data_IF_913636892594
#
_entry.id   IF_913636892594
#
_cell.length_a   1.000
_cell.length_b   1.000
_cell.length_c   1.000
_cell.angle_alpha   90.00
_cell.angle_beta   90.00
_cell.angle_gamma   90.00
#
_symmetry.space_group_name_H-M   'P 1'
#
loop_
_entity.id
_entity.type
_entity.pdbx_description
1 polymer ?
#
# COMPACT_ATOMS: atom_id res chain seq x y z
N UNK A 1 7.90 18.91 9.63
CA UNK A 1 8.25 17.89 9.26
C UNK A 1 9.51 17.48 9.10
N UNK A 2 10.54 16.36 9.41
CA UNK A 2 11.39 15.59 9.18
C UNK A 2 10.87 14.69 7.69
N UNK A 3 11.78 15.11 6.32
CA UNK A 3 11.92 13.93 5.34
C UNK A 3 13.14 13.53 5.19
N UNK A 4 12.93 11.88 5.14
CA UNK A 4 14.02 11.20 4.65
C UNK A 4 13.84 11.04 3.15
N UNK A 5 15.42 10.99 2.42
CA UNK A 5 15.65 9.87 1.18
C UNK A 5 15.66 8.66 1.51
N UNK A 6 15.09 7.95 0.99
CA UNK A 6 15.33 6.43 0.51
C UNK A 6 16.02 5.71 -0.30
N UNK A 7 16.91 4.96 -0.54
CA UNK A 7 17.95 4.52 -1.32
C UNK A 7 16.74 4.49 -2.73
N UNK A 8 16.50 3.98 -2.79
CA UNK A 8 15.32 3.19 -3.90
C UNK A 8 14.60 3.64 -3.92
N UNK A 9 14.02 4.51 -3.60
CA UNK A 9 12.89 5.57 -3.65
C UNK A 9 13.37 7.38 -4.22
N UNK A 10 12.98 8.01 -5.38
CA UNK A 10 13.64 9.30 -5.09
C UNK A 10 12.97 10.71 -4.50
N UNK A 11 11.62 10.32 -4.18
CA UNK A 11 10.80 11.14 -3.71
C UNK A 11 11.49 11.46 -1.63
N UNK A 12 11.26 11.86 -1.28
CA UNK A 12 11.50 12.29 -0.24
C UNK A 12 10.24 12.13 0.54
N UNK A 13 10.28 11.64 1.96
CA UNK A 13 8.97 10.51 2.37
C UNK A 13 9.16 11.19 4.01
N UNK A 14 8.00 11.85 4.13
CA UNK A 14 8.02 12.12 5.80
C UNK A 14 8.48 11.41 6.91
N UNK A 15 8.87 11.27 7.89
CA UNK A 15 9.51 10.22 8.76
C UNK A 15 8.15 9.70 9.03
N UNK A 16 7.22 10.38 9.83
CA UNK A 16 6.15 10.12 9.90
C UNK A 16 4.92 10.01 8.84
N UNK A 17 4.14 8.80 8.70
CA UNK A 17 3.03 8.13 7.72
C UNK A 17 1.77 8.22 8.17
N UNK A 18 0.46 8.67 8.09
CA UNK A 18 -0.54 8.04 8.22
C UNK A 18 -0.90 6.82 7.34
N UNK A 19 -1.09 5.70 8.22
CA UNK A 19 -1.82 4.40 8.91
C UNK A 19 -3.17 4.59 8.31
N UNK A 20 -3.64 4.14 7.58
CA UNK A 20 -4.88 4.09 6.93
C UNK A 20 -6.20 3.22 7.49
N UNK A 21 -6.41 2.51 8.02
CA UNK A 21 -6.81 1.35 8.69
C UNK A 21 -8.10 1.59 8.89
N UNK A 22 -7.68 2.78 9.72
CA UNK A 22 -8.75 3.24 10.93
C UNK A 22 -10.13 3.85 9.96
N UNK A 23 -9.63 4.46 8.71
CA UNK A 23 -10.68 5.17 7.43
C UNK A 23 -11.49 3.93 7.15
N UNK A 24 -11.38 2.59 7.19
CA UNK A 24 -12.20 1.08 7.21
C UNK A 24 -13.74 1.51 7.84
N UNK A 25 -13.57 2.24 9.14
CA UNK A 25 -15.13 2.33 8.90
C UNK A 25 -15.20 1.29 10.58
N UNK A 26 -14.25 0.82 10.64
CA UNK A 26 -14.04 -0.41 12.03
C UNK A 26 -13.96 0.08 13.41
N UNK A 27 -13.78 1.17 13.29
CA UNK A 27 -13.20 1.88 14.76
C UNK A 27 -14.48 2.43 15.21
N UNK A 28 -14.41 2.55 16.62
CA UNK A 28 -15.18 3.87 17.16
C UNK A 28 -14.60 5.32 16.81
N UNK A 29 -16.09 5.88 16.56
CA UNK A 29 -15.23 7.77 15.96
C UNK A 29 -15.03 7.65 15.19
N UNK A 30 -14.69 6.70 13.96
CA UNK A 30 -14.21 6.42 12.18
C UNK A 30 -15.84 7.09 11.46
N UNK A 31 -15.10 8.00 10.83
CA UNK A 31 -16.32 8.63 10.14
C UNK A 31 -15.70 9.26 8.96
N UNK A 32 -16.20 9.36 7.57
CA UNK A 32 -15.78 10.26 6.08
C UNK A 32 -15.41 11.50 6.53
N UNK A 33 -16.30 11.97 7.16
CA UNK A 33 -16.06 13.45 8.24
C UNK A 33 -14.67 13.55 8.75
N UNK A 34 -14.45 12.54 9.48
CA UNK A 34 -13.34 12.66 10.82
C UNK A 34 -12.07 12.61 9.91
N UNK A 35 -12.31 11.09 8.96
CA UNK A 35 -11.39 10.92 7.98
C UNK A 35 -10.74 12.26 7.37
N UNK A 36 -11.48 12.99 6.79
CA UNK A 36 -11.35 14.01 6.15
C UNK A 36 -10.15 15.07 6.69
N UNK A 37 -11.08 15.48 8.01
CA UNK A 37 -10.06 16.52 8.87
C UNK A 37 -8.78 15.95 9.10
N UNK A 38 -8.47 14.62 9.72
CA UNK A 38 -7.75 14.10 9.34
C UNK A 38 -6.19 14.09 8.59
N UNK A 39 -6.74 13.24 7.04
CA UNK A 39 -5.92 13.95 6.03
C UNK A 39 -5.47 15.31 5.87
N UNK A 40 -6.69 16.07 6.17
CA UNK A 40 -6.31 17.43 5.78
C UNK A 40 -4.74 18.07 6.85
N UNK A 41 -5.22 17.63 7.66
CA UNK A 41 -4.62 17.88 9.25
C UNK A 41 -3.05 17.41 9.03
N UNK A 42 -2.98 15.88 8.59
CA UNK A 42 -1.68 15.75 8.18
C UNK A 42 -0.85 16.41 7.30
N UNK A 43 -1.55 16.63 6.19
CA UNK A 43 -0.82 17.51 4.66
C UNK A 43 -0.65 18.98 5.80
N UNK A 44 -1.39 20.15 6.44
CA UNK A 44 -1.10 21.09 7.07
C UNK A 44 0.39 21.00 8.05
N UNK A 45 0.28 19.35 8.62
CA UNK A 45 1.74 19.48 9.58
C UNK A 45 3.03 18.85 8.20
N UNK A 46 2.82 18.89 7.12
CA UNK A 46 3.89 18.31 5.97
C UNK A 46 3.88 16.74 6.34
N UNK A 47 2.93 16.12 6.59
CA UNK A 47 3.17 14.41 6.27
C UNK A 47 2.27 13.99 4.89
N UNK A 48 3.08 13.78 4.35
CA UNK A 48 3.11 13.32 2.86
C UNK A 48 3.17 11.89 2.15
N UNK A 49 3.47 10.89 3.23
CA UNK A 49 3.27 9.48 3.35
C UNK A 49 1.87 9.11 3.80
N UNK A 50 0.76 8.18 2.97
CA UNK A 50 0.19 6.95 3.17
C UNK A 50 0.04 5.76 3.01
N UNK A 51 -0.12 5.12 4.20
CA UNK A 51 -0.24 3.37 4.18
C UNK A 51 -1.82 3.20 4.32
N UNK A 52 -1.92 2.41 3.01
CA UNK A 52 -3.37 1.83 3.18
C UNK A 52 -3.40 0.56 2.50
N UNK A 53 -4.61 -0.03 2.23
CA UNK A 53 -4.81 -1.24 1.76
C UNK A 53 -6.11 -1.63 1.33
N UNK A 54 -6.50 -2.53 0.37
CA UNK A 54 -7.56 -2.84 -0.50
C UNK A 54 -8.59 -3.47 1.08
N UNK A 55 -7.99 -4.22 1.64
CA UNK A 55 -8.36 -4.70 2.93
C UNK A 55 -9.42 -3.89 3.97
N UNK A 56 -8.68 -2.71 4.02
CA UNK A 56 -9.16 -1.84 5.17
C UNK A 56 -10.49 -1.09 4.99
N UNK A 57 -11.52 -2.01 5.74
CA UNK A 57 -12.95 -1.90 5.67
C UNK A 57 -13.39 -2.03 4.50
N UNK A 58 -13.04 -3.43 3.66
CA UNK A 58 -13.52 -3.97 2.75
C UNK A 58 -13.73 -3.14 1.17
N UNK A 59 -12.53 -1.96 1.02
CA UNK A 59 -12.13 -0.95 -0.07
C UNK A 59 -12.74 -0.08 0.73
N UNK A 60 -13.09 0.29 1.59
CA UNK A 60 -13.87 1.71 1.87
C UNK A 60 -12.92 2.55 2.26
N UNK A 61 -12.27 2.39 3.02
CA UNK A 61 -10.39 3.07 2.97
C UNK A 61 -9.86 3.80 1.99
N UNK A 62 -9.97 2.68 0.71
CA UNK A 62 -8.66 3.45 -0.41
C UNK A 62 -10.37 4.34 -1.40
N UNK A 63 -11.11 4.22 -1.39
CA UNK A 63 -12.45 5.27 -1.28
C UNK A 63 -12.93 6.41 -0.56
N UNK A 64 -12.50 6.30 0.28
CA UNK A 64 -13.07 7.33 0.98
C UNK A 64 -11.49 8.49 0.76
N UNK A 65 -10.37 7.90 1.34
CA UNK A 65 -9.07 8.64 0.17
C UNK A 65 -9.32 9.03 -0.93
N UNK A 66 -9.53 8.49 -2.02
CA UNK A 66 -9.38 8.80 -3.32
C UNK A 66 -10.70 10.07 -3.64
N UNK A 67 -11.82 10.10 -2.62
CA UNK A 67 -12.72 10.91 -2.81
C UNK A 67 -12.00 12.25 -2.24
N UNK A 68 -11.07 12.51 -1.22
CA UNK A 68 -10.87 13.62 0.20
C UNK A 68 -9.49 13.75 -1.17
N UNK A 69 -8.82 13.09 -1.54
CA UNK A 69 -7.41 13.76 -2.62
C UNK A 69 -8.18 14.41 -3.62
N UNK A 70 -9.43 13.98 -4.62
CA UNK A 70 -10.10 14.56 -5.34
C UNK A 70 -10.60 15.69 -5.54
N UNK A 71 -11.11 16.32 -4.41
CA UNK A 71 -11.76 16.84 -3.77
C UNK A 71 -11.02 18.50 -3.34
N UNK A 72 -9.98 18.14 -3.04
CA UNK A 72 -8.71 18.72 -2.53
C UNK A 72 -7.70 18.90 -3.51
N UNK A 73 -7.71 18.59 -4.12
CA UNK A 73 -6.40 18.30 -5.47
C UNK A 73 -4.58 17.92 -5.02
N UNK A 74 -4.32 17.29 -4.29
CA UNK A 74 -3.44 17.04 -3.75
C UNK A 74 -2.51 15.72 -4.13
N UNK A 75 -3.03 15.00 -4.72
CA UNK A 75 -2.76 14.03 -5.68
C UNK A 75 -0.97 13.52 -5.47
N UNK A 76 -0.50 14.59 -6.44
CA UNK A 76 0.71 14.79 -6.63
C UNK A 76 1.47 15.67 -5.50
N UNK A 77 1.08 15.67 -4.38
CA UNK A 77 2.00 16.21 -3.10
C UNK A 77 1.94 14.90 -1.78
N UNK A 78 1.60 13.71 -2.16
CA UNK A 78 1.84 13.04 -1.43
C UNK A 78 1.99 11.10 -2.45
N UNK A 79 2.76 10.78 -1.17
CA UNK A 79 2.84 9.29 -1.47
C UNK A 79 2.13 8.18 -0.99
N UNK A 80 1.55 7.22 -1.99
CA UNK A 80 0.48 6.48 -1.97
C UNK A 80 0.90 5.00 -1.53
N UNK A 81 1.29 4.18 -0.66
CA UNK A 81 1.87 2.96 -0.43
C UNK A 81 0.29 2.11 -0.31
N UNK A 82 -0.04 1.10 -0.96
CA UNK A 82 -0.87 0.41 -1.30
C UNK A 82 -0.77 -0.87 -1.42
N UNK A 83 -1.42 -1.97 -1.36
CA UNK A 83 -1.30 -3.61 -1.02
C UNK A 83 -2.04 -4.15 -2.02
N UNK A 84 -1.74 -5.27 -2.50
CA UNK A 84 -2.55 -5.76 -3.08
C UNK A 84 -1.99 -8.16 -2.33
N UNK A 85 -3.03 -8.75 -2.99
CA UNK A 85 -2.99 -10.28 -2.46
C UNK A 85 -3.74 -10.65 -1.08
N UNK A 86 -4.47 -10.03 -0.88
CA UNK A 86 -5.66 -9.98 0.06
C UNK A 86 -7.44 -10.20 -0.54
N UNK A 87 -7.09 -11.62 -0.92
CA UNK A 87 -8.95 -11.07 -1.85
C UNK A 87 -9.96 -11.82 -0.79
N UNK A 88 -10.89 -11.00 -1.04
CA UNK A 88 -12.24 -11.71 -0.12
C UNK A 88 -13.53 -11.76 -0.95
N UNK A 89 -14.50 -12.48 -0.58
CA UNK A 89 -15.35 -12.87 -1.06
C UNK A 89 -17.04 -12.13 -0.06
N UNK A 90 -17.82 -12.49 -0.79
CA UNK A 90 -19.50 -12.17 0.31
C UNK A 90 -19.14 -12.22 1.93
N UNK A 91 -18.35 -13.19 2.44
CA UNK A 91 -18.39 -13.74 3.26
C UNK A 91 -17.16 -13.02 4.45
N UNK A 92 -16.55 -11.92 3.46
CA UNK A 92 -15.54 -10.85 4.49
C UNK A 92 -14.46 -12.06 4.65
N UNK A 93 -14.00 -13.15 4.51
CA UNK A 93 -13.26 -13.97 4.61
C UNK A 93 -11.92 -13.44 3.64
N UNK A 94 -11.17 -13.04 4.24
CA UNK A 94 -9.46 -13.15 3.56
C UNK A 94 -8.51 -14.12 3.02
N UNK A 95 -8.03 -14.24 1.82
CA UNK A 95 -7.36 -15.36 1.28
C UNK A 95 -6.21 -15.06 0.42
N UNK A 96 -4.94 -15.09 0.74
CA UNK A 96 -4.14 -14.56 -0.12
C UNK A 96 -3.77 -15.10 -1.86
N UNK A 97 -3.80 -14.43 -2.52
CA UNK A 97 -3.65 -15.05 -3.76
C UNK A 97 -3.00 -13.56 -4.71
N UNK A 98 -1.66 -14.11 -4.76
CA UNK A 98 -0.63 -13.48 -5.46
C UNK A 98 -0.42 -13.88 -7.01
N UNK A 99 -1.50 -14.65 -7.69
CA UNK A 99 -1.69 -14.73 -9.03
C UNK A 99 -1.79 -13.67 -9.72
N UNK A 100 -0.78 -13.92 -11.60
CA UNK A 100 -1.35 -12.82 -11.98
C UNK A 100 -2.51 -12.02 -12.42
N UNK A 101 -3.36 -13.38 -12.66
CA UNK A 101 -4.79 -12.42 -13.19
C UNK A 101 -5.53 -11.68 -11.73
N UNK A 102 -4.86 -11.94 -10.12
CA UNK A 102 -5.18 -11.29 -9.21
C UNK A 102 -4.60 -10.03 -9.10
N UNK A 103 -3.50 -9.78 -9.57
CA UNK A 103 -2.77 -8.56 -9.23
C UNK A 103 -2.86 -7.44 -9.98
N UNK A 104 -3.22 -7.79 -11.41
CA UNK A 104 -3.81 -7.19 -12.56
C UNK A 104 -5.32 -6.60 -12.41
N UNK A 105 -6.24 -7.62 -11.85
CA UNK A 105 -7.48 -7.23 -11.46
C UNK A 105 -7.25 -5.99 -10.24
N UNK A 106 -6.65 -6.49 -8.90
CA UNK A 106 -6.86 -5.78 -7.97
C UNK A 106 -5.98 -4.15 -8.19
N UNK A 107 -4.69 -3.49 -8.75
CA UNK A 107 -4.49 -3.12 -9.30
C UNK A 107 -5.50 -1.69 -9.65
N UNK A 108 -6.10 -2.07 -10.71
CA UNK A 108 -7.11 -1.13 -11.47
C UNK A 108 -8.23 -1.17 -10.42
N UNK A 109 -8.61 -2.08 -9.22
CA UNK A 109 -9.79 -1.90 -8.72
C UNK A 109 -9.11 -0.50 -7.92
N UNK A 110 -7.85 -0.77 -7.47
CA UNK A 110 -7.10 0.47 -6.51
C UNK A 110 -7.29 1.87 -7.19
N UNK A 111 -7.13 1.53 -7.97
CA UNK A 111 -6.82 2.87 -9.04
C UNK A 111 -7.94 3.74 -9.24
N UNK A 112 -9.02 2.77 -9.11
CA UNK A 112 -10.55 3.11 -9.82
C UNK A 112 -10.78 3.71 -8.07
N UNK A 113 -10.68 2.78 -7.21
CA UNK A 113 -11.27 3.44 -6.19
C UNK A 113 -10.38 5.03 -5.69
N UNK A 114 -8.99 5.09 -5.54
CA UNK A 114 -8.00 5.93 -4.89
C UNK A 114 -8.17 7.37 -6.40
N UNK A 115 -9.16 6.92 -7.31
CA UNK A 115 -9.36 7.84 -8.29
C UNK A 115 -7.67 8.67 -8.59
N UNK A 116 -6.99 7.74 -9.22
CA UNK A 116 -6.01 8.52 -9.53
C UNK A 116 -5.18 7.41 -10.80
N UNK A 117 -4.59 7.51 -11.09
CA UNK A 117 -3.99 6.86 -12.95
C UNK A 117 -2.50 5.88 -12.28
N UNK A 118 -2.30 6.03 -10.96
CA UNK A 118 -0.81 5.39 -10.25
C UNK A 118 -1.00 5.24 -8.86
N UNK A 119 0.17 4.82 -8.40
CA UNK A 119 0.51 4.19 -6.88
C UNK A 119 1.95 4.07 -7.07
N UNK A 120 2.05 4.66 -5.72
CA UNK A 120 3.48 5.29 -5.51
C UNK A 120 4.53 4.42 -5.36
N UNK A 121 3.80 3.18 -4.02
CA UNK A 121 4.64 1.72 -3.75
C UNK A 121 3.42 1.26 -3.75
N UNK A 122 3.80 0.04 -4.72
CA UNK A 122 2.68 -1.02 -4.46
C UNK A 122 3.37 -2.17 -3.80
N UNK A 123 2.67 -2.76 -2.90
CA UNK A 123 3.46 -4.05 -1.86
C UNK A 123 2.40 -5.43 -1.83
N UNK A 124 3.16 -6.01 -2.07
CA UNK A 124 3.20 -7.51 -1.79
C UNK A 124 2.24 -7.71 -0.10
N UNK A 125 0.84 -7.70 -0.09
CA UNK A 125 0.79 -7.78 1.48
C UNK A 125 0.95 -8.82 2.23
N UNK A 126 0.72 -9.64 1.81
CA UNK A 126 1.17 -11.31 2.60
C UNK A 126 1.89 -12.06 1.85
N UNK A 127 2.95 -12.81 1.90
CA UNK A 127 3.37 -14.05 1.23
C UNK A 127 1.86 -15.18 0.91
N UNK A 128 2.02 -15.40 -0.70
CA UNK A 128 1.37 -16.90 -1.07
C UNK A 128 2.07 -17.76 -1.62
N UNK A 129 2.03 -18.75 -0.64
CA UNK A 129 2.80 -19.73 -1.45
C UNK A 129 2.34 -21.27 -2.14
N UNK A 130 0.96 -20.47 -2.62
CA UNK A 130 0.50 -21.38 -3.60
C UNK A 130 0.63 -21.14 -5.11
N UNK A 131 1.46 -19.79 -5.14
CA UNK A 131 1.28 -18.88 -6.36
C UNK A 131 2.55 -19.21 -7.08
N UNK A 132 3.49 -19.16 -8.12
CA UNK A 132 4.75 -19.17 -8.48
C UNK A 132 5.43 -18.21 -8.00
N UNK A 133 6.68 -17.76 -8.01
CA UNK A 133 7.13 -16.01 -7.49
C UNK A 133 7.03 -15.32 -8.94
N UNK A 134 7.52 -16.54 -10.12
CA UNK A 134 7.96 -16.16 -11.11
C UNK A 134 6.40 -15.32 -11.82
N UNK A 135 5.51 -15.91 -11.49
CA UNK A 135 4.08 -15.31 -11.72
C UNK A 135 3.63 -14.04 -11.49
N UNK A 136 4.04 -13.80 -10.08
CA UNK A 136 3.89 -12.52 -9.10
C UNK A 136 4.65 -11.37 -9.72
N UNK A 137 6.40 -12.06 -9.95
CA UNK A 137 7.28 -10.92 -10.52
C UNK A 137 6.84 -10.32 -11.85
N UNK A 138 6.20 -11.44 -12.94
CA UNK A 138 5.55 -10.71 -13.96
C UNK A 138 4.80 -9.78 -14.40
N UNK A 139 3.42 -9.81 -13.11
CA UNK A 139 2.17 -9.27 -13.10
C UNK A 139 3.09 -7.92 -12.59
N UNK A 140 3.82 -8.00 -11.41
CA UNK A 140 4.66 -6.77 -10.71
C UNK A 140 5.51 -5.87 -12.12
N UNK A 141 6.20 -6.50 -12.69
CA UNK A 141 7.03 -6.39 -14.11
C UNK A 141 5.77 -5.13 -15.04
N UNK A 142 5.18 -6.01 -15.78
CA UNK A 142 3.80 -5.84 -16.46
C UNK A 142 3.12 -4.29 -15.81
N UNK A 143 2.61 -3.97 -14.39
CA UNK A 143 1.82 -2.89 -13.77
C UNK A 143 2.43 -1.92 -13.90
N UNK A 144 4.28 -2.16 -13.37
CA UNK A 144 5.32 -1.28 -13.31
C UNK A 144 5.35 -0.67 -15.07
N UNK A 145 5.68 -1.36 -15.48
CA UNK A 145 6.00 -0.76 -17.15
C UNK A 145 4.76 -0.55 -17.98
N UNK A 146 3.65 -0.22 -17.17
CA UNK A 146 1.94 0.21 -17.96
C UNK A 146 2.22 1.80 -17.23
N UNK A 147 2.93 1.62 -16.06
CA UNK A 147 3.05 3.01 -15.52
C UNK A 147 2.23 3.14 -14.40
N UNK A 148 1.57 1.82 -13.93
CA UNK A 148 0.36 1.99 -12.96
C UNK A 148 0.85 2.32 -11.25
N UNK A 149 1.78 1.92 -11.26
CA UNK A 149 2.90 1.63 -10.36
C UNK A 149 4.67 2.19 -10.29
N UNK A 150 5.23 3.02 -9.42
CA UNK A 150 6.30 3.21 -9.44
C UNK A 150 7.30 2.71 -8.68
N UNK A 151 6.85 2.39 -7.63
CA UNK A 151 7.99 1.21 -6.83
C UNK A 151 6.79 0.10 -6.20
N UNK A 152 8.05 -1.46 -6.21
CA UNK A 152 7.57 -2.80 -5.72
C UNK A 152 7.87 -2.42 -4.16
N UNK A 153 6.95 -2.79 -2.84
CA UNK A 153 6.98 -3.16 -1.64
C UNK A 153 6.85 -4.67 -1.60
N UNK A 154 7.40 -5.18 0.00
CA UNK A 154 7.09 -6.45 0.43
C UNK A 154 5.98 -5.90 1.93
N UNK A 155 5.42 -6.77 2.34
CA UNK A 155 4.66 -6.70 3.64
C UNK A 155 4.82 -8.06 4.31
N UNK A 156 5.48 -7.75 5.03
CA UNK A 156 5.13 -9.65 6.41
C UNK A 156 5.68 -10.84 5.82
N UNK A 157 6.87 -10.23 4.07
CA UNK A 157 8.39 -11.26 3.82
C UNK A 157 9.30 -11.52 4.81
N UNK A 158 9.24 -12.81 4.96
CA UNK A 158 10.66 -13.07 5.62
C UNK A 158 11.75 -12.53 4.76
N UNK A 159 12.98 -12.69 5.24
CA UNK A 159 14.23 -12.04 4.93
C UNK A 159 14.45 -13.38 3.45
N UNK A 160 14.40 -14.73 3.84
CA UNK A 160 14.47 -15.46 2.58
C UNK A 160 13.37 -15.24 1.57
N UNK A 161 12.50 -14.80 1.85
CA UNK A 161 11.22 -14.58 0.56
C UNK A 161 11.84 -13.21 0.20
N UNK A 162 12.30 -12.46 0.67
CA UNK A 162 12.44 -10.95 -0.01
C UNK A 162 13.67 -11.26 -0.38
N UNK A 163 15.02 -11.65 -0.15
CA UNK A 163 16.10 -12.21 -1.08
C UNK A 163 15.58 -13.10 -2.21
N UNK A 164 14.90 -13.69 -1.97
CA UNK A 164 14.20 -14.56 -3.60
C UNK A 164 13.59 -13.31 -4.48
N UNK A 165 12.62 -12.65 -4.32
CA UNK A 165 12.00 -11.49 -5.44
C UNK A 165 13.22 -10.24 -5.58
N UNK A 166 14.04 -10.14 -4.59
CA UNK A 166 14.79 -8.97 -4.86
C UNK A 166 16.01 -10.08 -6.11
N UNK A 167 16.26 -10.74 -6.17
CA UNK A 167 16.94 -11.48 -7.29
C UNK A 167 16.21 -11.20 -8.41
N UNK A 168 14.89 -11.06 -8.57
CA UNK A 168 14.10 -11.44 -9.89
C UNK A 168 13.41 -9.85 -10.30
N UNK A 169 13.56 -9.55 -9.35
CA UNK A 169 12.99 -7.33 -9.53
C UNK A 169 13.12 -6.38 -8.56
N UNK A 170 13.18 -5.62 -8.75
CA UNK A 170 13.78 -4.31 -7.58
C UNK A 170 12.97 -4.45 -7.00
N UNK A 171 12.75 -4.32 -5.52
CA UNK A 171 12.21 -4.26 -4.49
C UNK A 171 12.75 -2.47 -3.53
N UNK A 172 11.82 -1.80 -3.16
CA UNK A 172 12.17 -0.71 -3.41
C UNK A 172 11.91 -0.74 -1.49
N UNK A 173 10.67 -0.86 -1.12
CA UNK A 173 10.81 -0.78 0.18
C UNK A 173 10.25 -2.34 1.21
N UNK A 174 10.33 -2.83 2.11
CA UNK A 174 10.17 -3.46 2.99
C UNK A 174 9.06 -3.19 4.13
N UNK A 175 7.82 -3.64 4.60
CA UNK A 175 7.48 -3.23 5.47
C UNK A 175 7.31 -4.37 6.41
N UNK A 176 7.52 -4.14 7.86
CA UNK A 176 7.53 -5.71 8.94
C UNK A 176 6.63 -4.81 10.35
N UNK A 177 6.22 -5.63 10.60
CA UNK A 177 5.68 -5.33 12.52
C UNK A 177 6.97 -5.12 13.49
N UNK A 178 7.38 -4.07 14.01
CA UNK A 178 8.24 -4.02 14.98
C UNK A 178 7.54 -2.50 15.41
N UNK A 179 8.04 -2.91 16.33
CA UNK A 179 7.39 -2.60 18.08
C UNK A 179 8.37 -2.86 19.32
N UNK A 180 8.23 -2.26 20.78
CA UNK A 180 9.35 -2.49 21.68
C UNK A 180 9.32 -3.96 22.16
N UNK A 181 7.93 -4.30 22.08
CA UNK A 181 8.24 -6.23 22.29
C UNK A 181 8.40 -6.98 21.02
N UNK A 182 8.18 -6.75 19.54
CA UNK A 182 8.68 -7.64 18.65
C UNK A 182 9.73 -6.80 17.64
N UNK A 183 11.03 -7.37 17.92
CA UNK A 183 11.93 -7.21 17.07
C UNK A 183 12.82 -7.71 16.74
N UNK A 184 11.81 -9.13 16.09
CA UNK A 184 12.64 -10.15 14.97
C UNK A 184 13.20 -8.82 13.82
N UNK A 185 12.87 -8.14 13.64
CA UNK A 185 14.04 -7.39 12.20
C UNK A 185 15.12 -6.73 12.41
N UNK A 186 15.60 -6.82 13.49
CA UNK A 186 16.68 -6.39 13.76
C UNK A 186 17.80 -7.26 13.76
N UNK A 187 17.72 -8.31 13.22
CA UNK A 187 18.26 -9.47 13.00
C UNK A 187 19.04 -9.97 11.28
#
# INVERSE_FOLDING_TARGET
MIYKKVEKIKEEISSIGIGCWNFGGDWDGSSDENTEKIVLTALENGINFFDIAPVYGFSHSEAILGKIMKKHGFRNKVIIASKCGLRWGSDKVTRNDLSRESILWEIDQSLGRLQTDHIDIYQLHWPDHNTPIEETVDALKEIKKAGKIRYIGLTNFSQKDAETFESMVEINSQQSLYNMLERNTDS
#
